data_IF_693283127195
#
_entry.id   IF_693283127195
#
_cell.length_a   1.000
_cell.length_b   1.000
_cell.length_c   1.000
_cell.angle_alpha   90.00
_cell.angle_beta   90.00
_cell.angle_gamma   90.00
#
_symmetry.space_group_name_H-M   'P 1'
#
loop_
_entity.id
_entity.type
_entity.pdbx_description
1 polymer ?
#
# COMPACT_ATOMS: atom_id res chain seq x y z
N UNK A 1 13.72 -1.14 8.59
CA UNK A 1 13.33 -2.31 7.50
C UNK A 1 13.30 -2.41 6.18
N UNK A 2 14.15 -2.90 5.40
CA UNK A 2 14.83 -2.58 3.98
C UNK A 2 13.61 -4.26 3.39
N UNK A 3 13.65 -4.03 1.73
CA UNK A 3 14.24 -2.55 1.14
C UNK A 3 12.70 -1.78 1.31
N UNK A 4 12.70 -0.57 1.17
CA UNK A 4 12.02 0.54 1.01
C UNK A 4 11.39 0.36 -0.97
N UNK A 5 10.60 1.05 -1.13
CA UNK A 5 9.66 0.25 -2.32
C UNK A 5 8.97 1.85 -2.61
N UNK A 6 8.69 1.97 -4.11
CA UNK A 6 7.87 3.12 -4.64
C UNK A 6 6.76 2.44 -5.37
N UNK A 7 5.26 3.17 -4.93
CA UNK A 7 4.19 3.13 -5.79
C UNK A 7 4.06 3.71 -6.63
N UNK A 8 3.86 3.83 -8.24
CA UNK A 8 3.99 4.96 -9.15
C UNK A 8 3.03 4.59 -10.14
N UNK A 9 2.72 5.19 -11.04
CA UNK A 9 1.26 5.26 -11.68
C UNK A 9 1.16 6.30 -12.76
N UNK A 10 0.57 5.64 -14.04
CA UNK A 10 0.07 6.74 -15.16
C UNK A 10 -1.31 6.06 -15.77
N UNK A 11 -2.13 6.65 -16.75
CA UNK A 11 -2.69 5.82 -17.35
C UNK A 11 -2.70 4.87 -17.68
N UNK A 12 -1.85 4.20 -18.17
CA UNK A 12 -1.93 3.01 -18.89
C UNK A 12 -1.50 1.83 -17.84
N UNK A 13 -0.78 1.92 -16.61
CA UNK A 13 0.49 1.43 -16.07
C UNK A 13 0.76 1.53 -14.35
N UNK A 14 0.10 0.88 -13.63
CA UNK A 14 0.64 0.59 -11.93
C UNK A 14 1.86 0.00 -11.75
N UNK A 15 2.52 0.31 -10.56
CA UNK A 15 4.07 -0.44 -10.50
C UNK A 15 4.16 -0.23 -8.97
N UNK A 16 4.35 -1.70 -8.45
CA UNK A 16 5.03 -1.40 -7.78
C UNK A 16 6.23 -2.17 -7.49
N UNK A 17 7.13 -1.56 -6.81
CA UNK A 17 8.70 -1.89 -6.52
C UNK A 17 9.69 -1.55 -5.97
N UNK A 18 10.90 -2.61 -5.38
CA UNK A 18 11.50 -2.22 -4.40
C UNK A 18 12.48 -0.73 -5.48
N UNK A 19 12.82 0.21 -4.42
CA UNK A 19 13.35 1.29 -4.31
C UNK A 19 14.79 1.03 -5.74
N UNK A 20 15.41 0.27 -5.44
CA UNK A 20 16.78 -0.13 -6.44
C UNK A 20 15.66 -0.54 -7.71
N UNK A 21 15.12 -1.71 -7.89
CA UNK A 21 14.50 -2.15 -9.11
C UNK A 21 13.58 -0.62 -9.61
N UNK A 22 12.90 0.12 -8.92
CA UNK A 22 12.30 1.22 -9.65
C UNK A 22 13.51 1.96 -10.69
N UNK A 23 14.42 2.43 -9.68
CA UNK A 23 15.37 3.15 -10.42
C UNK A 23 16.04 3.09 -11.95
N UNK A 24 16.24 1.81 -12.17
CA UNK A 24 16.00 1.30 -13.31
C UNK A 24 15.18 0.74 -14.03
N UNK A 25 13.75 1.30 -14.08
CA UNK A 25 12.64 1.04 -15.13
C UNK A 25 12.77 2.24 -15.40
N UNK A 26 12.50 2.40 -16.58
CA UNK A 26 12.12 3.22 -17.83
C UNK A 26 10.17 3.00 -17.63
N UNK A 27 10.38 4.32 -16.97
CA UNK A 27 8.71 4.45 -16.95
C UNK A 27 7.88 5.66 -16.61
N UNK A 28 7.58 6.39 -16.72
CA UNK A 28 7.24 8.04 -16.82
C UNK A 28 6.03 7.80 -16.25
N UNK A 29 6.03 8.28 -15.09
CA UNK A 29 4.78 8.02 -13.98
C UNK A 29 3.95 9.23 -13.81
N UNK A 30 2.59 9.72 -14.05
CA UNK A 30 1.97 10.39 -13.93
C UNK A 30 2.10 10.95 -12.26
N UNK A 31 1.93 10.17 -11.26
CA UNK A 31 1.91 9.78 -9.77
C UNK A 31 3.18 9.10 -8.98
N UNK A 32 3.68 9.10 -8.49
CA UNK A 32 4.64 8.27 -7.11
C UNK A 32 4.29 8.94 -5.71
N UNK A 33 4.56 7.38 -5.30
CA UNK A 33 5.16 7.87 -3.60
C UNK A 33 5.98 6.59 -3.59
N UNK A 34 6.76 7.14 -2.35
CA UNK A 34 8.20 6.46 -2.04
C UNK A 34 7.63 6.35 -0.53
N UNK A 35 7.95 5.27 -0.13
CA UNK A 35 7.12 4.34 1.65
C UNK A 35 7.95 2.95 1.46
N UNK A 36 7.54 2.43 2.72
CA UNK A 36 8.60 1.24 3.04
C UNK A 36 8.08 0.88 4.30
N UNK A 37 8.26 -0.81 4.83
CA UNK A 37 8.79 -1.69 4.06
C UNK A 37 8.31 -1.99 2.78
N UNK A 38 8.90 -2.95 1.93
CA UNK A 38 7.95 -3.65 1.00
C UNK A 38 7.42 -4.95 1.83
N UNK A 39 6.00 -5.18 1.54
CA UNK A 39 5.37 -6.02 2.44
C UNK A 39 6.09 -7.55 1.46
N UNK A 40 5.35 -7.50 0.19
CA UNK A 40 5.28 -8.44 -0.94
C UNK A 40 6.77 -8.08 -1.86
N UNK A 41 7.45 -8.85 -2.41
CA UNK A 41 8.32 -8.58 -3.26
C UNK A 41 8.83 -10.23 -3.80
N UNK A 42 8.52 -10.02 -5.20
CA UNK A 42 8.36 -11.08 -6.39
C UNK A 42 6.96 -12.36 -5.67
N UNK A 43 5.99 -12.01 -5.05
CA UNK A 43 5.29 -13.10 -4.56
C UNK A 43 5.55 -13.70 -3.64
N UNK A 44 6.86 -13.04 -2.86
CA UNK A 44 6.99 -14.04 -1.20
C UNK A 44 7.23 -12.43 -0.42
N UNK A 45 6.73 -12.72 0.80
CA UNK A 45 6.81 -12.65 2.27
C UNK A 45 8.49 -11.67 2.28
N UNK A 46 8.67 -10.40 2.93
CA UNK A 46 9.93 -9.57 2.89
C UNK A 46 10.64 -10.53 3.88
N UNK A 47 11.36 -10.95 4.19
CA UNK A 47 12.34 -12.26 4.64
C UNK A 47 13.15 -11.33 5.70
N UNK A 48 12.72 -10.02 6.60
CA UNK A 48 12.74 -9.03 7.43
C UNK A 48 11.72 -9.46 8.13
N UNK A 49 10.34 -10.05 8.07
CA UNK A 49 9.01 -10.09 8.83
C UNK A 49 9.56 -11.29 10.05
N UNK A 50 9.38 -11.13 11.15
CA UNK A 50 9.24 -12.27 12.25
C UNK A 50 7.70 -12.84 12.30
N UNK A 51 7.90 -14.14 11.51
CA UNK A 51 6.32 -14.59 12.42
C UNK A 51 6.26 -14.37 13.55
N UNK A 52 7.13 -14.41 14.66
CA UNK A 52 6.64 -14.23 16.36
C UNK A 52 7.10 -13.01 16.21
N UNK A 53 6.61 -12.02 16.14
CA UNK A 53 6.71 -10.64 16.44
C UNK A 53 5.63 -10.01 17.19
N UNK A 54 5.95 -9.29 18.43
CA UNK A 54 5.54 -8.39 19.37
C UNK A 54 5.07 -7.20 18.91
N UNK A 55 5.21 -6.86 17.48
CA UNK A 55 4.50 -5.44 17.50
C UNK A 55 3.50 -5.50 16.54
N UNK A 56 2.29 -5.19 17.47
CA UNK A 56 0.95 -4.81 16.73
C UNK A 56 0.88 -3.61 16.77
N UNK A 57 0.19 -3.32 15.51
CA UNK A 57 -0.16 -2.11 14.72
C UNK A 57 -1.45 -2.09 14.26
N UNK A 58 -1.96 -1.03 14.17
CA UNK A 58 -3.15 -0.71 12.83
C UNK A 58 -2.34 -0.72 11.68
N UNK A 59 -2.25 -1.02 10.37
CA UNK A 59 -1.28 -1.35 9.12
C UNK A 59 -1.97 -0.77 7.86
N UNK A 60 -1.74 -0.21 7.04
CA UNK A 60 -2.10 0.00 6.25
C UNK A 60 -0.99 0.16 4.70
N UNK A 61 -1.32 -0.45 3.80
CA UNK A 61 -0.37 -0.89 2.47
C UNK A 61 -1.39 -0.76 1.65
N UNK A 62 -0.49 -1.16 0.13
CA UNK A 62 -0.80 -1.63 -1.12
C UNK A 62 -0.24 -2.53 -1.84
N UNK A 63 -1.16 -3.32 -2.30
CA UNK A 63 -0.59 -4.09 -3.52
C UNK A 63 -0.98 -4.50 -4.77
N UNK A 64 -0.39 -4.47 -5.92
CA UNK A 64 -0.89 -5.10 -7.26
C UNK A 64 -0.95 -6.53 -7.32
N UNK A 65 -1.89 -6.70 -8.75
CA UNK A 65 -1.93 -7.37 -9.23
C UNK A 65 -2.79 -7.34 -10.65
N UNK A 66 -2.39 -7.86 -11.44
CA UNK A 66 -3.26 -7.65 -12.75
C UNK A 66 -3.28 -6.37 -13.13
N UNK A 67 -2.71 -5.25 -12.85
CA UNK A 67 -2.84 -4.28 -13.17
C UNK A 67 -3.61 -3.20 -11.83
N UNK A 68 -4.30 -4.15 -11.25
CA UNK A 68 -5.18 -3.78 -9.93
C UNK A 68 -4.71 -3.73 -8.98
N UNK A 69 -4.67 -1.87 -8.48
CA UNK A 69 -3.95 -1.42 -7.16
C UNK A 69 -5.18 -1.89 -5.89
N UNK A 70 -4.90 -2.95 -4.85
CA UNK A 70 -5.34 -2.65 -3.49
C UNK A 70 -5.21 -2.21 -2.45
N UNK A 71 -5.62 -1.45 -1.91
CA UNK A 71 -5.19 -0.55 -0.99
C UNK A 71 -6.40 -1.62 0.31
N UNK A 72 -5.46 -1.46 1.45
CA UNK A 72 -5.40 -2.26 3.12
C UNK A 72 -5.10 -1.45 3.85
N UNK A 73 -6.19 -1.91 4.73
CA UNK A 73 -6.35 -1.30 6.29
C UNK A 73 -6.75 -1.87 6.84
N UNK A 74 -5.44 -2.28 8.32
CA UNK A 74 -6.36 -3.82 9.61
C UNK A 74 -7.53 -2.67 9.85
N UNK A 75 -8.24 -3.49 10.80
CA UNK A 75 -9.15 -2.99 11.60
C UNK A 75 -8.92 -2.91 12.97
N UNK A 76 -8.00 -4.17 13.17
CA UNK A 76 -6.74 -4.59 14.61
C UNK A 76 -5.81 -4.47 14.55
N UNK A 77 -5.60 -4.54 15.32
CA UNK A 77 -3.59 -4.66 15.62
C UNK A 77 -3.16 -5.66 15.07
N UNK A 78 -2.53 -5.43 14.40
CA UNK A 78 -1.73 -6.98 13.32
C UNK A 78 0.19 -6.38 13.15
N UNK A 79 0.47 -7.97 12.95
CA UNK A 79 2.01 -7.83 13.15
C UNK A 79 2.49 -7.40 11.90
N UNK A 80 3.51 -7.31 11.29
CA UNK A 80 3.84 -7.22 9.99
C UNK A 80 3.78 -8.32 9.38
N UNK A 81 4.42 -9.21 9.64
CA UNK A 81 3.83 -10.64 9.45
C UNK A 81 2.64 -11.41 8.74
N UNK A 82 1.54 -10.66 9.56
CA UNK A 82 0.54 -11.19 9.71
C UNK A 82 -0.49 -10.22 8.33
N UNK A 83 -0.16 -9.16 8.53
CA UNK A 83 -0.35 -8.14 7.61
C UNK A 83 0.33 -8.66 6.32
N UNK A 84 1.44 -9.30 6.28
CA UNK A 84 1.94 -9.26 4.74
C UNK A 84 1.60 -10.65 4.18
N UNK A 85 0.92 -11.51 4.87
CA UNK A 85 0.54 -12.67 4.54
C UNK A 85 -1.23 -12.61 4.26
N UNK A 86 -1.77 -11.66 4.42
CA UNK A 86 -2.90 -11.01 3.55
C UNK A 86 -2.79 -10.54 2.35
N UNK A 87 -1.78 -10.09 2.08
CA UNK A 87 -1.37 -9.66 0.47
C UNK A 87 -0.89 -10.89 -0.07
N UNK A 88 0.01 -11.80 0.44
CA UNK A 88 0.51 -12.73 0.21
C UNK A 88 -0.56 -14.05 -0.26
N UNK A 89 -1.43 -14.26 0.33
CA UNK A 89 -1.95 -15.94 0.59
C UNK A 89 -3.32 -15.75 0.17
N UNK A 90 -4.02 -14.41 0.63
CA UNK A 90 -5.65 -14.35 0.63
C UNK A 90 -5.84 -13.01 -0.74
N UNK A 91 -4.70 -11.45 -1.34
CA UNK A 91 -4.75 -10.98 -2.38
C UNK A 91 -4.46 -11.75 -3.26
N UNK A 92 -2.79 -12.31 -3.40
CA UNK A 92 -1.98 -13.15 -4.40
C UNK A 92 -1.60 -12.30 -5.09
N UNK A 93 -0.81 -11.30 -4.69
CA UNK A 93 -0.64 -9.54 -5.49
C UNK A 93 0.85 -10.30 -5.52
N UNK A 94 1.39 -9.74 -6.60
CA UNK A 94 3.03 -9.74 -7.25
C UNK A 94 3.63 -9.07 -6.09
N UNK A 95 3.58 -7.58 -6.29
CA UNK A 95 4.34 -7.11 -5.19
C UNK A 95 3.36 -5.99 -4.52
N UNK A 96 3.56 -5.58 -3.14
CA UNK A 96 3.03 -5.02 -1.79
C UNK A 96 3.92 -3.94 -0.94
N UNK A 97 3.27 -2.52 -0.47
CA UNK A 97 4.60 -1.43 0.05
C UNK A 97 3.27 -1.16 1.12
N UNK A 98 4.23 -0.90 1.86
CA UNK A 98 3.35 -0.25 3.41
C UNK A 98 3.68 0.98 3.08
N UNK A 99 2.67 1.85 3.43
CA UNK A 99 2.61 3.40 3.20
C UNK A 99 2.76 3.88 4.58
N UNK A 100 2.41 4.15 5.70
CA UNK A 100 2.68 4.95 6.75
C UNK A 100 2.54 4.44 8.21
N UNK A 101 3.78 4.54 8.51
CA UNK A 101 4.42 3.63 10.00
C UNK A 101 3.69 4.02 10.83
N UNK A 102 3.21 5.47 10.85
CA UNK A 102 3.09 6.36 12.38
C UNK A 102 1.81 6.87 12.44
N UNK A 103 0.67 6.96 11.15
CA UNK A 103 -0.67 7.21 11.56
C UNK A 103 -1.60 6.45 10.58
N UNK A 104 -2.04 5.21 10.44
CA UNK A 104 -2.69 4.34 9.35
C UNK A 104 -4.19 5.29 9.38
N UNK A 105 -4.56 5.60 8.61
CA UNK A 105 -6.06 6.36 8.42
C UNK A 105 -6.37 6.09 7.32
N UNK A 106 -7.84 6.02 6.88
CA UNK A 106 -8.67 6.08 5.58
C UNK A 106 -10.20 7.03 6.20
N UNK A 107 -10.24 7.35 4.97
CA UNK A 107 -11.78 7.64 4.78
C UNK A 107 -12.29 7.11 3.38
N UNK A 108 -12.91 6.66 4.06
CA UNK A 108 -13.91 5.25 2.93
C UNK A 108 -15.34 5.17 3.44
N UNK A 109 -16.11 6.33 3.07
CA UNK A 109 -18.16 6.54 3.27
C UNK A 109 -18.74 5.05 3.27
N UNK A 110 -18.14 4.59 2.08
CA UNK A 110 -19.47 3.38 1.64
C UNK A 110 -18.82 2.26 2.58
N UNK A 111 -17.80 2.04 3.37
CA UNK A 111 -17.22 1.12 4.78
C UNK A 111 -17.80 1.66 5.97
N UNK A 112 -18.69 3.13 5.42
CA UNK A 112 -18.82 3.87 7.15
C UNK A 112 -17.65 3.98 7.98
N UNK A 113 -15.88 4.03 7.11
CA UNK A 113 -14.74 4.75 8.09
C UNK A 113 -14.55 5.59 7.67
N UNK A 114 -14.62 6.75 8.93
CA UNK A 114 -13.92 7.76 8.39
C UNK A 114 -13.38 8.26 9.75
N UNK A 115 -11.40 7.97 9.57
CA UNK A 115 -10.74 7.97 10.94
C UNK A 115 -10.67 9.61 10.84
N UNK A 116 -10.53 10.71 12.12
CA UNK A 116 -10.38 11.31 12.55
C UNK A 116 -8.91 11.79 13.77
N UNK A 117 -8.73 13.07 13.47
CA UNK A 117 -7.84 13.74 14.27
C UNK A 117 -5.95 13.84 14.23
N UNK A 118 -5.62 13.18 13.22
CA UNK A 118 -4.03 13.55 13.21
C UNK A 118 -4.17 14.74 11.85
N UNK A 119 -3.06 15.10 11.84
CA UNK A 119 -2.16 15.99 10.59
C UNK A 119 -1.59 15.32 10.01
N UNK A 120 -2.25 14.87 9.14
CA UNK A 120 -1.99 13.64 7.90
C UNK A 120 -1.09 14.15 6.78
N UNK A 121 -0.11 13.54 6.25
CA UNK A 121 0.79 13.27 5.50
C UNK A 121 0.31 13.76 4.37
N UNK A 122 1.04 13.39 2.75
CA UNK A 122 0.27 12.40 1.67
C UNK A 122 -0.51 11.71 2.00
N UNK A 123 -1.61 11.96 1.07
CA UNK A 123 -2.82 11.20 0.86
C UNK A 123 -3.17 10.70 -0.61
N UNK A 124 -3.68 9.61 -0.73
CA UNK A 124 -3.71 8.97 -1.49
C UNK A 124 -5.20 9.23 -1.77
N UNK A 125 -5.77 9.46 -2.86
CA UNK A 125 -7.26 9.81 -2.96
C UNK A 125 -7.81 9.04 -4.29
N UNK A 126 -9.21 8.23 -4.38
CA UNK A 126 -9.43 7.62 -5.55
C UNK A 126 -10.86 8.36 -6.03
N UNK A 127 -10.96 9.12 -7.07
CA UNK A 127 -11.95 10.22 -7.29
C UNK A 127 -12.68 8.83 -9.00
N UNK A 128 -13.85 9.05 -8.53
CA UNK A 128 -14.74 8.33 -9.50
C UNK A 128 -15.31 9.64 -10.16
N UNK A 129 -15.30 9.87 -11.38
CA UNK A 129 -15.58 11.31 -12.33
C UNK A 129 -17.19 10.92 -12.92
N UNK A 130 -17.20 9.31 -12.35
CA UNK A 130 -18.68 9.07 -12.65
C UNK A 130 -20.26 9.95 -12.17
N UNK A 131 -19.59 10.35 -11.09
CA UNK A 131 -21.08 11.32 -10.61
C UNK A 131 -20.50 12.98 -10.37
N UNK A 132 -19.55 13.62 -11.38
CA UNK A 132 -19.34 14.95 -11.67
C UNK A 132 -20.64 15.66 -12.46
N UNK A 133 -21.40 16.19 -11.44
CA UNK A 133 -22.54 16.97 -11.61
C UNK A 133 -21.65 18.26 -11.66
N UNK A 134 -21.72 18.82 -12.65
CA UNK A 134 -20.65 20.24 -12.79
C UNK A 134 -22.19 20.81 -12.41
N UNK A 135 -22.11 21.52 -10.96
CA UNK A 135 -23.13 22.82 -11.39
C UNK A 135 -22.96 23.72 -11.53
#
# INVERSE_FOLDING_TARGET
>A
MQPNGGLAWNQNKSIIATTDDYSKLKFNPDYATQSGPMLVINEKINPKFLERSDSFKIRNGVGIKDQTLYFVISNTAVSFYQFTQFFQQQLKVQNALYLDGSISSAYIPPLKHADSFFKLGPMLAYIDTQNYQKD
#
